data_IF_355998400565
#
_entry.id   IF_355998400565
#
_cell.length_a   1.000
_cell.length_b   1.000
_cell.length_c   1.000
_cell.angle_alpha   90.00
_cell.angle_beta   90.00
_cell.angle_gamma   90.00
#
_symmetry.space_group_name_H-M   'P 1'
#
loop_
_entity.id
_entity.type
_entity.pdbx_description
1 polymer ?
#
# COMPACT_ATOMS: atom_id res chain seq x y z
N UNK A 1 -31.35 24.06 -3.47
CA UNK A 1 -30.05 23.92 -2.72
C UNK A 1 -29.82 23.93 -1.50
N UNK A 2 -29.49 22.33 -1.31
CA UNK A 2 -29.39 21.24 -0.17
C UNK A 2 -27.82 21.54 -0.34
N UNK A 3 -27.65 21.99 1.06
CA UNK A 3 -25.86 21.51 1.45
C UNK A 3 -26.18 19.82 2.44
N UNK A 4 -25.52 19.12 1.25
CA UNK A 4 -25.04 17.96 1.90
C UNK A 4 -23.90 18.11 2.78
N UNK A 5 -24.12 18.21 4.09
CA UNK A 5 -22.99 18.25 4.93
C UNK A 5 -22.71 16.47 5.13
N UNK A 6 -21.91 16.35 4.02
CA UNK A 6 -20.99 15.16 4.47
C UNK A 6 -20.51 14.89 5.74
N UNK A 7 -20.70 14.32 6.98
CA UNK A 7 -19.97 13.89 8.06
C UNK A 7 -19.27 12.94 7.87
N UNK A 8 -17.89 13.39 7.25
CA UNK A 8 -16.47 12.49 7.08
C UNK A 8 -16.47 12.04 8.94
N UNK A 9 -17.17 10.50 9.05
CA UNK A 9 -16.75 9.88 10.07
C UNK A 9 -15.16 9.63 9.99
N UNK A 10 -14.79 10.80 11.26
CA UNK A 10 -13.45 10.21 11.11
C UNK A 10 -13.34 8.80 12.19
N UNK A 11 -12.69 7.67 11.61
CA UNK A 11 -12.40 6.67 11.84
C UNK A 11 -11.36 6.85 12.77
N UNK A 12 -11.50 6.40 14.20
CA UNK A 12 -10.20 5.87 15.01
C UNK A 12 -10.01 4.69 14.93
N UNK A 13 -8.90 4.75 13.80
CA UNK A 13 -7.82 3.61 13.86
C UNK A 13 -7.70 2.98 15.06
N UNK A 14 -7.93 2.68 16.22
CA UNK A 14 -7.08 1.72 17.03
C UNK A 14 -5.95 0.72 16.70
N UNK A 15 -5.62 0.68 15.65
CA UNK A 15 -4.68 -0.64 15.05
C UNK A 15 -3.66 -0.85 16.15
N UNK A 16 -3.67 -2.01 17.26
CA UNK A 16 -2.69 -2.45 18.04
C UNK A 16 -2.04 -3.82 16.72
N UNK A 17 -1.03 -3.37 16.04
CA UNK A 17 -0.30 -4.12 15.12
C UNK A 17 0.40 -4.69 16.74
N UNK A 18 -0.07 -5.93 16.75
CA UNK A 18 0.91 -6.78 18.09
C UNK A 18 1.90 -7.06 16.98
N UNK A 19 2.91 -6.46 17.15
CA UNK A 19 4.42 -6.95 16.49
C UNK A 19 4.53 -8.29 17.24
N UNK A 20 3.87 -9.40 16.37
CA UNK A 20 3.85 -11.01 16.84
C UNK A 20 5.39 -11.06 15.78
N UNK A 21 6.40 -11.43 16.58
CA UNK A 21 7.85 -11.41 16.19
C UNK A 21 7.67 -13.34 15.30
N UNK A 22 7.64 -13.57 14.67
CA UNK A 22 7.46 -14.40 13.66
C UNK A 22 8.63 -15.28 14.06
N UNK A 23 8.28 -15.96 14.88
CA UNK A 23 9.70 -16.70 15.51
C UNK A 23 8.72 -17.89 16.29
N UNK A 24 8.60 -19.22 15.53
CA UNK A 24 8.12 -20.37 15.88
C UNK A 24 6.75 -20.58 15.15
N UNK A 25 6.55 -22.19 15.11
CA UNK A 25 4.98 -22.54 14.75
C UNK A 25 3.62 -22.34 15.71
N UNK A 26 3.38 -21.11 15.61
CA UNK A 26 2.46 -20.65 16.24
C UNK A 26 1.21 -20.72 15.12
N UNK A 27 -0.47 -21.27 15.21
CA UNK A 27 -1.04 -21.27 14.31
C UNK A 27 -1.98 -19.84 14.58
N UNK A 28 -1.25 -19.15 13.34
CA UNK A 28 -1.95 -17.90 13.28
C UNK A 28 -3.78 -17.85 13.48
N UNK A 29 -4.13 -16.97 14.09
CA UNK A 29 -5.78 -17.34 14.61
C UNK A 29 -6.45 -15.65 13.38
N UNK A 30 -6.60 -16.82 12.10
CA UNK A 30 -7.19 -16.11 10.98
C UNK A 30 -7.94 -15.19 11.29
N UNK A 31 -8.94 -15.62 12.45
CA UNK A 31 -10.53 -14.62 12.68
C UNK A 31 -10.24 -13.55 13.36
N UNK A 32 -8.78 -13.55 13.97
CA UNK A 32 -8.77 -12.49 15.07
C UNK A 32 -9.23 -10.83 14.15
N UNK A 33 -9.82 -10.09 14.79
CA UNK A 33 -10.13 -8.46 13.71
C UNK A 33 -8.93 -7.79 14.10
N UNK A 34 -8.33 -7.34 12.62
CA UNK A 34 -7.07 -6.03 13.26
C UNK A 34 -7.49 -4.78 12.96
N UNK A 35 -8.22 -4.92 12.19
CA UNK A 35 -9.43 -3.43 11.94
C UNK A 35 -10.25 -3.31 11.43
N UNK A 36 -11.52 -1.90 11.36
CA UNK A 36 -12.95 -2.17 10.73
C UNK A 36 -12.89 -1.16 10.25
N UNK A 37 -13.47 -0.97 9.01
CA UNK A 37 -14.01 -0.25 7.95
C UNK A 37 -15.01 0.15 8.25
N UNK A 38 -16.37 0.92 8.31
CA UNK A 38 -17.34 0.86 8.64
C UNK A 38 -18.07 -0.14 9.71
N UNK A 39 -18.55 -1.02 9.17
CA UNK A 39 -19.32 -2.22 10.42
C UNK A 39 -18.68 -3.52 9.51
N UNK A 40 -17.72 -3.26 8.69
CA UNK A 40 -17.04 -4.68 8.05
C UNK A 40 -15.37 -4.72 9.23
N UNK A 41 -15.16 -5.95 9.39
CA UNK A 41 -13.92 -6.24 10.28
C UNK A 41 -12.86 -6.92 9.01
N UNK A 42 -11.71 -6.73 9.25
CA UNK A 42 -10.53 -6.75 8.61
C UNK A 42 -10.01 -8.11 9.68
N UNK A 43 -9.83 -9.15 9.02
CA UNK A 43 -9.40 -10.53 9.49
C UNK A 43 -7.81 -10.01 9.88
N UNK A 44 -7.04 -10.80 10.58
CA UNK A 44 -5.76 -11.28 10.74
C UNK A 44 -5.40 -12.34 9.47
N UNK A 45 -6.23 -13.04 8.66
CA UNK A 45 -5.92 -14.14 8.19
C UNK A 45 -6.33 -12.76 6.68
N UNK A 46 -7.17 -12.21 6.24
CA UNK A 46 -6.55 -11.52 5.01
C UNK A 46 -5.89 -10.81 5.26
N UNK A 47 -5.90 -10.20 6.00
CA UNK A 47 -4.32 -9.06 6.49
C UNK A 47 -3.32 -9.60 5.92
N UNK A 48 -2.91 -11.05 6.85
CA UNK A 48 -1.74 -11.40 6.38
C UNK A 48 -1.54 -12.28 4.75
N UNK A 49 -2.66 -12.66 4.75
CA UNK A 49 -2.68 -13.61 2.98
C UNK A 49 -2.46 -12.10 1.78
N UNK A 50 -2.77 -10.84 2.01
CA UNK A 50 -2.62 -9.69 1.64
C UNK A 50 -1.05 -9.01 1.38
N UNK A 51 -0.50 -9.31 3.01
CA UNK A 51 0.70 -8.72 3.11
C UNK A 51 1.72 -9.63 2.65
N UNK A 52 1.86 -10.94 2.47
CA UNK A 52 2.37 -12.09 2.24
C UNK A 52 2.52 -11.60 0.43
N UNK A 53 1.29 -11.99 -0.01
CA UNK A 53 1.30 -11.18 -1.77
C UNK A 53 2.17 -9.99 -2.07
N UNK A 54 1.89 -9.01 -1.31
CA UNK A 54 2.82 -7.70 -1.12
C UNK A 54 4.07 -7.94 -1.43
N UNK A 55 4.86 -8.72 -0.16
CA UNK A 55 6.07 -8.93 0.37
C UNK A 55 6.51 -9.96 -0.98
N UNK A 56 5.88 -10.68 -1.50
CA UNK A 56 6.60 -11.68 -2.61
C UNK A 56 6.99 -10.58 -3.48
N UNK A 57 5.87 -9.86 -4.14
CA UNK A 57 6.22 -8.38 -4.74
C UNK A 57 7.54 -7.94 -4.85
N UNK A 58 7.40 -7.29 -3.96
CA UNK A 58 8.85 -6.80 -2.76
C UNK A 58 9.65 -7.45 -3.38
N UNK A 59 10.02 -8.55 -2.47
CA UNK A 59 11.16 -9.37 -2.37
C UNK A 59 11.73 -9.07 -4.39
N UNK A 60 10.83 -10.20 -5.15
CA UNK A 60 11.09 -10.33 -6.63
C UNK A 60 11.56 -8.72 -6.90
N UNK A 61 10.97 -7.99 -6.69
CA UNK A 61 11.26 -6.66 -7.64
C UNK A 61 12.69 -5.75 -7.09
N UNK A 62 12.08 -5.39 -5.86
CA UNK A 62 13.14 -4.63 -5.31
C UNK A 62 14.56 -4.81 -4.75
N UNK A 63 14.84 -6.10 -4.18
CA UNK A 63 15.92 -6.73 -3.64
C UNK A 63 16.48 -6.88 -4.79
N UNK A 64 16.23 -7.12 -5.72
CA UNK A 64 17.28 -7.32 -7.25
C UNK A 64 17.39 -6.34 -7.27
N UNK A 65 16.74 -5.12 -7.46
CA UNK A 65 17.11 -3.84 -8.08
C UNK A 65 18.18 -2.96 -6.91
N UNK A 66 17.83 -3.33 -6.11
CA UNK A 66 18.79 -2.67 -4.94
C UNK A 66 20.06 -3.29 -4.56
N UNK A 67 20.24 -4.68 -5.05
CA UNK A 67 21.40 -5.20 -5.27
C UNK A 67 21.60 -6.08 -3.78
N UNK A 68 20.66 -6.12 -2.62
CA UNK A 68 20.63 -6.48 -1.26
C UNK A 68 20.16 -7.94 -1.65
N UNK A 69 19.73 -8.48 -0.42
CA UNK A 69 19.04 -9.22 0.16
C UNK A 69 17.83 -9.21 0.25
N UNK A 70 16.58 -9.64 0.49
CA UNK A 70 15.39 -9.46 1.65
C UNK A 70 15.17 -9.05 2.58
N UNK A 71 16.12 -9.98 3.51
CA UNK A 71 16.22 -9.89 4.89
C UNK A 71 16.95 -8.85 4.93
N UNK A 72 18.41 -8.01 4.55
CA UNK A 72 18.55 -6.57 4.51
C UNK A 72 17.61 -5.65 3.78
N UNK A 73 16.88 -5.83 2.93
CA UNK A 73 16.05 -4.48 2.66
C UNK A 73 15.10 -4.35 3.90
N UNK A 74 14.62 -5.57 4.28
CA UNK A 74 13.36 -5.08 5.29
C UNK A 74 13.77 -4.95 6.77
N UNK A 75 15.34 -5.15 7.01
CA UNK A 75 15.44 -4.82 8.18
C UNK A 75 15.96 -3.12 8.26
N UNK A 76 16.59 -2.66 6.86
CA UNK A 76 17.03 -1.50 6.70
C UNK A 76 15.82 -0.43 7.23
N UNK A 77 16.37 0.58 8.21
CA UNK A 77 16.04 1.84 8.17
C UNK A 77 15.34 2.68 7.53
N UNK A 78 13.73 3.24 7.32
CA UNK A 78 13.23 3.72 5.92
C UNK A 78 13.60 5.32 6.42
N UNK A 79 12.49 5.82 7.78
CA UNK A 79 12.53 7.06 8.10
C UNK A 79 11.68 7.33 9.28
N UNK A 80 12.16 8.45 10.07
CA UNK A 80 11.47 8.47 11.17
C UNK A 80 11.40 7.11 12.70
N UNK A 81 12.83 6.74 12.81
CA UNK A 81 13.07 5.26 13.47
C UNK A 81 12.66 3.72 13.00
N UNK A 82 11.98 4.06 11.99
CA UNK A 82 11.18 2.83 11.40
C UNK A 82 11.87 1.85 9.68
N UNK A 83 11.75 0.57 10.67
CA UNK A 83 12.55 -0.01 9.51
C UNK A 83 11.12 -0.15 8.18
N UNK A 84 12.24 -0.28 6.99
CA UNK A 84 11.14 -0.94 5.84
C UNK A 84 9.96 -1.51 5.90
N UNK A 85 10.41 -2.50 6.84
CA UNK A 85 9.15 -3.53 7.22
C UNK A 85 8.18 -2.73 7.85
N UNK A 86 8.37 -2.27 8.83
CA UNK A 86 7.21 -1.45 9.80
C UNK A 86 6.61 -0.82 9.01
N UNK A 87 7.08 0.28 8.43
CA UNK A 87 6.35 1.18 6.76
C UNK A 87 5.66 0.43 6.17
N UNK A 88 6.11 -0.53 5.81
CA UNK A 88 5.41 -1.30 4.67
C UNK A 88 4.26 -2.13 5.35
N UNK A 89 4.37 -2.92 6.31
CA UNK A 89 3.11 -3.24 7.03
C UNK A 89 2.04 -2.33 7.65
N UNK A 90 2.66 -1.02 7.62
CA UNK A 90 1.15 0.15 7.84
C UNK A 90 0.85 0.64 6.70
N UNK A 91 1.62 0.27 5.50
CA UNK A 91 1.04 0.89 4.27
C UNK A 91 0.15 -0.02 3.97
N UNK A 92 0.49 -1.18 3.89
CA UNK A 92 0.23 -2.30 3.73
C UNK A 92 -1.67 -2.40 4.01
N UNK A 93 -1.75 -2.27 5.31
CA UNK A 93 -3.02 -2.25 6.27
C UNK A 93 -3.68 -0.86 5.97
N UNK A 94 -3.23 0.35 6.02
CA UNK A 94 -3.74 1.14 5.09
C UNK A 94 -4.49 1.54 3.57
N UNK A 95 -3.57 0.40 3.01
CA UNK A 95 -4.54 0.01 1.43
C UNK A 95 -5.32 -0.81 1.54
N UNK A 96 -5.46 -1.69 2.63
CA UNK A 96 -6.38 -2.88 2.50
C UNK A 96 -7.54 -2.08 3.55
N UNK A 97 -7.31 -1.09 4.14
CA UNK A 97 -8.16 -0.01 4.58
C UNK A 97 -9.18 0.77 3.72
N UNK A 98 -8.46 0.90 2.88
CA UNK A 98 -9.21 1.67 1.54
C UNK A 98 -9.26 0.97 0.11
N UNK A 99 -9.02 -0.47 0.31
CA UNK A 99 -9.94 -1.30 -0.52
C UNK A 99 -11.20 -1.45 -0.11
N UNK A 100 -11.39 -1.92 1.30
CA UNK A 100 -12.80 -2.39 1.86
C UNK A 100 -13.68 -0.94 1.83
N UNK A 101 -13.01 0.20 2.30
CA UNK A 101 -13.82 1.14 1.81
C UNK A 101 -14.01 2.05 0.34
N UNK A 102 -13.49 1.39 -0.28
CA UNK A 102 -13.83 1.67 -1.81
C UNK A 102 -14.87 0.46 -2.01
N UNK A 103 -14.88 -0.69 -1.73
CA UNK A 103 -15.42 -1.54 -2.15
C UNK A 103 -17.07 -1.50 -1.03
N UNK A 104 -17.14 -0.46 -0.04
CA UNK A 104 -18.27 -0.70 0.62
C UNK A 104 -19.45 0.74 -0.26
N UNK A 105 -18.58 1.90 -1.20
CA UNK A 105 -19.11 2.45 -1.96
C UNK A 105 -18.85 2.61 -3.46
N UNK A 106 -19.20 1.15 -3.78
CA UNK A 106 -18.78 0.30 -5.46
C UNK A 106 -20.16 0.67 -5.79
N UNK A 107 -21.44 0.05 -4.93
CA UNK A 107 -22.78 0.72 -5.93
C UNK A 107 -22.80 2.06 -5.62
N UNK A 108 -22.22 2.94 -5.58
CA UNK A 108 -22.48 4.41 -5.60
C UNK A 108 -21.73 4.83 -7.18
N UNK A 109 -21.32 4.38 -7.72
CA UNK A 109 -20.12 3.92 -9.12
C UNK A 109 -21.20 3.49 -9.92
N UNK A 110 -21.86 2.61 -9.70
CA UNK A 110 -22.59 1.00 -10.49
C UNK A 110 -21.81 0.11 -10.64
N UNK A 111 -20.80 0.12 -10.02
CA UNK A 111 -19.68 -1.19 -9.82
C UNK A 111 -19.98 -2.34 -9.15
N UNK A 112 -20.00 -3.69 -9.92
CA UNK A 112 -20.04 -4.96 -9.43
C UNK A 112 -19.12 -5.79 -9.79
N UNK A 113 -19.16 -6.87 -9.13
CA UNK A 113 -18.53 -7.91 -9.74
C UNK A 113 -19.36 -8.65 -10.50
N UNK A 114 -19.27 -9.32 -12.02
CA UNK A 114 -19.98 -9.94 -12.88
C UNK A 114 -19.86 -11.15 -12.44
N UNK A 115 -20.95 -11.60 -13.24
CA UNK A 115 -21.10 -13.49 -12.83
C UNK A 115 -19.44 -14.33 -13.54
N UNK A 116 -18.92 -13.97 -14.41
CA UNK A 116 -17.73 -14.40 -15.14
C UNK A 116 -16.66 -13.56 -13.86
N UNK A 117 -16.52 -12.45 -13.35
CA UNK A 117 -15.46 -12.18 -12.79
C UNK A 117 -15.10 -13.08 -11.26
N UNK A 118 -16.68 -13.42 -10.95
CA UNK A 118 -16.92 -13.93 -9.47
C UNK A 118 -16.63 -14.98 -10.00
N UNK A 119 -16.74 -16.41 -10.67
CA UNK A 119 -16.24 -17.73 -11.51
C UNK A 119 -15.10 -17.55 -12.02
N UNK A 120 -14.36 -16.85 -12.11
CA UNK A 120 -12.35 -16.68 -11.94
C UNK A 120 -12.33 -16.31 -11.18
N UNK A 121 -12.99 -15.60 -9.98
CA UNK A 121 -11.54 -15.73 -8.86
C UNK A 121 -12.01 -16.91 -7.84
N UNK A 122 -12.97 -17.46 -8.56
CA UNK A 122 -13.17 -18.42 -7.33
C UNK A 122 -12.05 -19.43 -7.88
N UNK A 123 -12.07 -19.89 -9.23
CA UNK A 123 -11.27 -21.12 -9.90
C UNK A 123 -9.90 -20.35 -9.49
N UNK A 124 -9.08 -19.32 -9.36
CA UNK A 124 -8.31 -19.14 -8.63
C UNK A 124 -7.74 -19.12 -7.58
N UNK A 125 -8.91 -18.87 -6.58
CA UNK A 125 -8.83 -19.60 -4.91
C UNK A 125 -8.73 -20.81 -5.35
N UNK A 126 -9.26 -21.25 -5.69
CA UNK A 126 -9.33 -23.11 -5.97
C UNK A 126 -8.23 -23.58 -6.60
N UNK A 127 -7.50 -23.13 -7.52
CA UNK A 127 -5.90 -23.26 -8.21
C UNK A 127 -4.88 -23.17 -7.05
N UNK A 128 -5.08 -21.76 -6.26
CA UNK A 128 -3.87 -21.31 -5.60
C UNK A 128 -3.92 -22.52 -4.14
N UNK A 129 -5.07 -22.70 -3.80
CA UNK A 129 -5.42 -24.33 -2.95
C UNK A 129 -4.43 -25.78 -3.53
N UNK A 130 -4.93 -25.56 -4.76
CA UNK A 130 -4.45 -27.04 -5.48
C UNK A 130 -2.50 -26.99 -5.63
N UNK A 131 -2.37 -25.88 -5.87
CA UNK A 131 -0.98 -25.07 -6.06
C UNK A 131 -0.04 -25.21 -5.12
N UNK A 132 -0.28 -24.95 -3.74
CA UNK A 132 0.78 -25.21 -2.46
C UNK A 132 0.25 -25.77 -1.88
N UNK A 133 1.04 -26.11 -0.92
CA UNK A 133 1.19 -27.45 0.11
C UNK A 133 0.23 -26.75 1.58
N UNK A 134 -0.30 -27.35 2.55
CA UNK A 134 -0.79 -26.77 3.10
C UNK A 134 -0.07 -26.13 4.29
N UNK A 135 1.46 -26.30 4.63
CA UNK A 135 2.56 -25.46 5.23
C UNK A 135 2.30 -24.17 4.54
N UNK A 136 2.28 -23.87 3.50
CA UNK A 136 2.52 -23.03 3.05
C UNK A 136 1.18 -21.98 2.83
N UNK A 137 0.14 -22.79 3.08
CA UNK A 137 -1.56 -22.28 3.20
C UNK A 137 -1.44 -21.68 4.23
N UNK A 138 -1.17 -22.18 5.51
CA UNK A 138 -1.06 -22.18 6.91
C UNK A 138 -0.15 -20.68 6.99
N UNK A 139 1.19 -20.64 6.69
CA UNK A 139 1.82 -19.22 7.19
C UNK A 139 1.50 -17.76 6.41
N UNK A 140 1.20 -18.43 5.20
CA UNK A 140 -0.09 -17.03 4.26
C UNK A 140 -0.97 -16.92 4.47
N UNK A 141 -1.90 -17.58 5.16
CA UNK A 141 -2.94 -17.64 5.39
C UNK A 141 -3.77 -17.90 4.02
N UNK A 142 -3.81 -19.13 3.35
CA UNK A 142 -4.14 -18.98 2.35
C UNK A 142 -4.93 -20.10 1.77
N UNK A 143 -6.33 -19.50 2.88
CA UNK A 143 -7.59 -20.98 2.55
C UNK A 143 -8.17 -20.44 1.37
N UNK A 144 -8.99 -20.91 0.81
CA UNK A 144 -9.79 -19.84 0.10
C UNK A 144 -10.51 -18.88 0.34
N UNK A 145 -11.39 -19.02 1.11
CA UNK A 145 -11.59 -17.56 1.36
C UNK A 145 -11.41 -16.39 1.71
N UNK A 146 -10.05 -16.29 2.36
CA UNK A 146 -8.93 -15.27 2.70
C UNK A 146 -8.77 -14.97 1.20
N UNK A 147 -8.44 -15.82 0.52
CA UNK A 147 -8.16 -15.86 -1.22
C UNK A 147 -9.33 -15.06 -1.93
N UNK A 148 -10.05 -15.60 -1.65
CA UNK A 148 -11.50 -15.17 -2.76
C UNK A 148 -11.62 -13.18 -2.36
N UNK A 149 -11.51 -13.18 -1.07
CA UNK A 149 -12.03 -12.18 -0.50
C UNK A 149 -10.71 -10.66 -0.79
N UNK A 150 -9.49 -10.98 -0.80
CA UNK A 150 -8.58 -9.98 -1.31
C UNK A 150 -8.78 -9.78 -2.78
N UNK A 151 -8.85 -11.08 -3.85
CA UNK A 151 -8.93 -11.11 -5.46
C UNK A 151 -10.47 -9.86 -5.21
N UNK A 152 -11.81 -10.16 -4.44
CA UNK A 152 -12.23 -9.44 -4.93
C UNK A 152 -12.40 -7.72 -4.47
N UNK A 153 -11.58 -8.25 -3.56
CA UNK A 153 -11.38 -6.57 -3.11
C UNK A 153 -10.65 -5.73 -3.95
N UNK A 154 -9.58 -6.62 -4.59
CA UNK A 154 -8.66 -5.91 -5.85
C UNK A 154 -8.75 -5.73 -6.85
N UNK A 155 -10.13 -6.69 -7.27
CA UNK A 155 -10.78 -6.40 -8.70
C UNK A 155 -12.11 -5.29 -8.76
N UNK A 156 -12.62 -4.99 -7.52
CA UNK A 156 -13.32 -4.28 -7.18
C UNK A 156 -12.65 -2.61 -7.26
N UNK A 157 -11.54 -2.63 -6.68
CA UNK A 157 -10.33 -1.56 -6.68
C UNK A 157 -10.40 -0.65 -7.92
N UNK A 158 -10.00 -1.87 -9.18
CA UNK A 158 -9.42 -1.38 -10.32
C UNK A 158 -10.40 -0.88 -10.98
N UNK A 159 -11.76 -1.58 -10.91
CA UNK A 159 -12.94 -1.23 -11.31
C UNK A 159 -13.44 0.12 -10.82
N UNK A 160 -13.24 0.24 -9.61
CA UNK A 160 -14.11 1.90 -9.26
C UNK A 160 -13.31 3.09 -9.52
N UNK A 161 -11.24 2.66 -9.29
CA UNK A 161 -10.30 3.14 -10.23
C UNK A 161 -10.58 3.85 -11.61
N UNK A 162 -11.11 2.79 -12.12
CA UNK A 162 -11.72 3.16 -13.75
C UNK A 162 -12.75 3.88 -14.16
N UNK A 163 -13.83 3.63 -12.91
CA UNK A 163 -15.30 4.58 -12.81
C UNK A 163 -14.99 5.85 -12.56
N UNK A 164 -14.14 6.01 -11.52
CA UNK A 164 -13.98 7.18 -11.09
C UNK A 164 -13.03 8.12 -12.14
N UNK A 165 -12.15 7.17 -12.56
CA UNK A 165 -11.39 8.16 -13.61
C UNK A 165 -12.38 8.69 -14.77
N UNK A 166 -13.61 8.03 -15.11
CA UNK A 166 -14.49 7.84 -16.39
C UNK A 166 -15.08 9.48 -16.12
N UNK A 167 -15.08 10.12 -15.19
CA UNK A 167 -15.70 11.55 -14.37
C UNK A 167 -14.60 12.64 -14.37
N UNK A 168 -13.53 12.57 -14.99
CA UNK A 168 -12.68 13.66 -14.83
C UNK A 168 -12.43 14.01 -16.23
N UNK A 169 -12.68 15.76 -16.21
CA UNK A 169 -12.45 16.53 -17.51
C UNK A 169 -10.94 16.72 -17.79
N UNK A 170 -11.27 15.79 -18.96
CA UNK A 170 -9.80 15.62 -20.01
C UNK A 170 -9.36 17.07 -20.60
N UNK A 171 -10.14 17.68 -20.70
CA UNK A 171 -10.00 19.39 -21.78
C UNK A 171 -9.49 20.51 -20.61
N UNK A 172 -8.31 20.08 -19.75
CA UNK A 172 -7.76 21.08 -19.22
C UNK A 172 -7.31 22.21 -20.23
N UNK A 173 -7.56 23.45 -19.75
CA UNK A 173 -6.94 24.89 -20.57
C UNK A 173 -5.33 24.35 -20.93
N UNK A 174 -4.67 25.45 -21.24
CA UNK A 174 -3.28 25.86 -20.80
C UNK A 174 -3.27 26.38 -19.90
N UNK A 175 -4.08 27.53 -19.26
CA UNK A 175 -3.81 28.65 -18.38
C UNK A 175 -3.78 27.39 -17.26
N UNK A 176 -5.11 26.64 -17.31
CA UNK A 176 -5.66 25.73 -15.71
C UNK A 176 -4.15 24.76 -15.73
N UNK A 177 -3.73 24.18 -16.74
CA UNK A 177 -2.28 23.27 -16.81
C UNK A 177 -0.94 23.93 -16.34
N UNK A 178 -0.88 25.16 -16.69
CA UNK A 178 0.27 25.87 -16.00
C UNK A 178 1.09 25.77 -14.97
N UNK A 179 2.20 25.44 -15.13
CA UNK A 179 3.04 24.90 -14.03
C UNK A 179 4.34 26.34 -14.42
N UNK A 180 4.62 26.55 -12.69
CA UNK A 180 5.52 27.39 -12.77
C UNK A 180 7.09 26.81 -12.89
N UNK A 181 7.68 26.93 -13.55
CA UNK A 181 9.03 26.18 -14.07
C UNK A 181 9.81 27.07 -13.31
N UNK A 182 11.00 26.37 -12.07
CA UNK A 182 12.12 27.19 -11.62
C UNK A 182 13.76 25.90 -12.51
N UNK A 183 14.36 27.34 -11.98
CA UNK A 183 15.82 26.83 -12.26
C UNK A 183 16.13 26.94 -11.67
N UNK A 184 17.43 26.11 -10.87
CA UNK A 184 18.12 26.32 -10.21
C UNK A 184 19.72 25.86 -10.38
N UNK A 185 20.78 26.45 -9.72
CA UNK A 185 22.05 26.42 -10.07
C UNK A 185 22.81 25.83 -8.34
N UNK A 186 22.96 24.76 -8.38
CA UNK A 186 23.50 23.98 -7.20
C UNK A 186 24.75 24.53 -7.07
N UNK A 187 25.46 24.93 -6.84
CA UNK A 187 27.33 24.81 -6.38
C UNK A 187 27.36 24.17 -5.07
N UNK A 188 28.30 23.23 -5.48
CA UNK A 188 28.47 22.38 -4.37
C UNK A 188 30.54 22.30 -4.27
N UNK A 189 30.91 22.48 -3.47
CA UNK A 189 32.21 22.21 -3.17
C UNK A 189 32.93 21.59 -1.84
N UNK A 190 33.77 20.42 -2.08
CA UNK A 190 34.04 19.35 -1.03
C UNK A 190 35.68 20.23 -0.67
N UNK A 191 35.70 20.34 0.61
CA UNK A 191 37.18 20.63 1.67
C UNK A 191 37.40 19.61 2.17
N UNK A 192 38.33 19.09 2.14
CA UNK A 192 39.06 18.51 2.97
C UNK A 192 39.48 19.13 3.97
N UNK A 193 39.45 18.82 5.15
CA UNK A 193 40.43 19.31 6.31
C UNK A 193 41.84 18.48 6.72
N UNK A 194 42.38 19.16 7.92
CA UNK A 194 43.69 18.65 8.03
C UNK A 194 43.70 17.26 8.61
N UNK A 195 42.43 16.31 8.81
CA UNK A 195 42.76 15.37 9.64
C UNK A 195 42.36 14.38 8.16
N UNK A 196 41.92 14.69 6.88
CA UNK A 196 41.85 14.03 5.56
C UNK A 196 40.31 13.76 5.67
N UNK A 197 39.72 14.39 6.67
CA UNK A 197 38.04 14.31 6.22
C UNK A 197 37.26 15.01 5.68
N UNK A 198 36.83 14.70 4.39
CA UNK A 198 35.98 15.50 3.23
C UNK A 198 34.85 15.65 3.70
N UNK A 199 34.25 17.18 3.44
CA UNK A 199 32.99 17.90 4.11
C UNK A 199 32.80 18.89 2.39
N UNK A 200 31.34 18.14 2.10
CA UNK A 200 31.00 19.06 1.20
C UNK A 200 30.04 20.18 1.68
N UNK A 201 30.22 21.15 1.36
CA UNK A 201 29.29 22.53 1.59
C UNK A 201 28.89 22.95 0.76
N UNK A 202 27.49 22.99 0.88
CA UNK A 202 26.60 23.41 -0.41
C UNK A 202 26.57 25.05 -0.08
N UNK A 203 26.65 25.83 -0.82
CA UNK A 203 26.32 27.70 -0.82
C UNK A 203 25.14 27.74 -1.60
N UNK A 204 24.16 28.13 -0.78
CA UNK A 204 23.28 28.78 -1.22
C UNK A 204 23.04 29.95 -1.17
N UNK A 205 22.78 30.44 -2.45
CA UNK A 205 22.18 31.79 -2.72
C UNK A 205 20.60 32.31 -3.58
N UNK A 206 20.24 32.16 -2.42
CA UNK A 206 18.81 32.54 -2.57
C UNK A 206 18.54 34.26 -2.77
N UNK A 207 19.23 34.42 -4.01
CA UNK A 207 18.56 35.75 -4.39
C UNK A 207 18.05 36.27 -5.35
N UNK A 208 17.33 35.47 -5.84
CA UNK A 208 16.48 36.04 -6.92
C UNK A 208 15.12 35.64 -6.88
N UNK A 209 14.43 36.64 -5.97
CA UNK A 209 13.03 36.47 -6.00
C UNK A 209 12.61 38.25 -5.99
N UNK A 210 13.17 38.88 -6.44
CA UNK A 210 12.61 40.21 -6.31
C UNK A 210 12.95 41.10 -7.41
N UNK A 211 12.26 40.63 -8.60
CA UNK A 211 12.07 42.12 -9.66
C UNK A 211 10.74 41.14 -10.61
#
# INVERSE_FOLDING_TARGET
MARLAKRLAVLAVAGTLAATSLTGCETINTDETVATVGDEKITLGVANFYARLQQAQYETYYASMMGTTAEEMWAKEASDDQTYEEQTKKSILENLENMYLVSQHASDYDVALTEEEQQAIKDAAAKFGEDNSDDVKKVVSGDEEEVTKVLELMTISNKMETAMEAGVDENVSDEDAAQKSMQYLLFSYTTTDDSGESKTCLLYTSDAADE
#
